data_IF_534328930541
#
_entry.id   IF_534328930541
#
_cell.length_a   1.000
_cell.length_b   1.000
_cell.length_c   1.000
_cell.angle_alpha   90.00
_cell.angle_beta   90.00
_cell.angle_gamma   90.00
#
_symmetry.space_group_name_H-M   'P 1'
#
loop_
_entity.id
_entity.type
_entity.pdbx_description
1 polymer ?
#
# COMPACT_ATOMS: atom_id res chain seq x y z
N UNK A 1 35.92 -36.75 6.95
CA UNK A 1 35.64 -36.04 6.26
C UNK A 1 35.30 -36.53 5.29
N UNK A 2 34.24 -36.18 4.64
CA UNK A 2 32.99 -37.13 3.74
C UNK A 2 32.78 -36.22 2.65
N UNK A 3 33.76 -36.58 1.65
CA UNK A 3 34.00 -36.12 0.31
C UNK A 3 32.86 -36.41 -0.56
N UNK A 4 31.83 -37.11 -0.06
CA UNK A 4 30.29 -37.12 -1.16
C UNK A 4 30.01 -36.07 -0.55
N UNK A 5 29.57 -35.27 1.03
CA UNK A 5 28.70 -34.23 1.04
C UNK A 5 29.44 -32.92 0.33
N UNK A 6 30.68 -32.46 0.25
CA UNK A 6 31.25 -31.43 -0.43
C UNK A 6 32.10 -31.14 -1.99
N UNK A 7 31.75 -32.56 -2.28
CA UNK A 7 31.65 -32.56 -4.04
C UNK A 7 30.99 -33.11 -4.89
N UNK A 8 30.00 -34.50 -4.49
CA UNK A 8 29.07 -35.01 -5.35
C UNK A 8 27.64 -34.22 -5.11
N UNK A 9 27.03 -33.73 -3.56
CA UNK A 9 25.89 -32.92 -3.41
C UNK A 9 25.74 -31.94 -4.38
N UNK A 10 26.57 -30.89 -4.66
CA UNK A 10 26.13 -29.58 -5.46
C UNK A 10 26.43 -30.15 -6.72
N UNK A 11 27.32 -30.79 -7.69
CA UNK A 11 26.97 -31.36 -8.84
C UNK A 11 25.54 -31.71 -8.98
N UNK A 12 25.21 -32.71 -8.44
CA UNK A 12 23.91 -33.28 -8.79
C UNK A 12 22.81 -32.22 -8.15
N UNK A 13 22.55 -31.50 -7.42
CA UNK A 13 21.71 -30.43 -7.27
C UNK A 13 22.09 -29.44 -8.39
N UNK A 14 23.14 -29.36 -9.26
CA UNK A 14 23.10 -28.60 -10.65
C UNK A 14 22.59 -29.16 -11.54
N UNK A 15 22.07 -30.38 -11.30
CA UNK A 15 21.59 -31.27 -12.72
C UNK A 15 20.13 -31.70 -12.93
N UNK A 16 19.80 -31.67 -11.31
CA UNK A 16 18.27 -31.80 -11.52
C UNK A 16 18.09 -29.90 -11.26
N UNK A 17 17.49 -29.50 -12.26
CA UNK A 17 17.28 -28.01 -12.59
C UNK A 17 16.35 -28.00 -10.84
N UNK A 18 16.65 -27.47 -9.85
CA UNK A 18 15.96 -26.83 -8.62
C UNK A 18 14.80 -25.66 -9.42
N UNK A 19 13.77 -26.45 -9.28
CA UNK A 19 12.67 -25.51 -8.98
C UNK A 19 12.64 -24.72 -7.81
N UNK A 20 12.69 -23.69 -7.52
CA UNK A 20 13.08 -22.78 -6.31
C UNK A 20 12.04 -23.18 -5.63
N UNK A 21 11.83 -24.46 -4.73
CA UNK A 21 10.68 -24.49 -3.78
C UNK A 21 11.25 -23.43 -2.24
N UNK A 22 10.35 -22.50 -2.35
CA UNK A 22 10.11 -21.50 -1.18
C UNK A 22 11.01 -22.56 -0.39
N UNK A 23 11.78 -22.29 1.01
CA UNK A 23 12.21 -22.70 2.34
C UNK A 23 10.99 -22.93 3.23
N UNK A 24 10.11 -21.77 3.00
CA UNK A 24 8.81 -22.17 3.80
C UNK A 24 7.75 -22.32 3.01
N UNK A 25 7.09 -23.53 2.35
CA UNK A 25 6.13 -23.67 1.71
C UNK A 25 4.88 -23.52 2.80
N UNK A 26 4.85 -23.38 4.12
CA UNK A 26 3.76 -23.41 4.92
C UNK A 26 4.07 -22.13 5.83
N UNK A 27 2.85 -21.50 5.77
CA UNK A 27 3.07 -20.07 6.91
C UNK A 27 2.25 -20.12 8.48
N UNK A 28 3.08 -20.04 9.14
CA UNK A 28 1.92 -19.90 10.45
C UNK A 28 1.57 -18.58 10.42
N UNK A 29 -0.10 -18.50 10.70
CA UNK A 29 -1.19 -17.55 11.23
C UNK A 29 -0.87 -17.06 12.75
N UNK A 30 -0.32 -15.79 12.89
CA UNK A 30 -0.09 -15.67 13.80
C UNK A 30 -1.25 -15.05 15.11
N UNK A 31 -2.46 -15.21 14.41
CA UNK A 31 -3.49 -15.08 15.14
C UNK A 31 -4.31 -16.45 15.77
N UNK A 32 -4.36 -18.00 15.00
CA UNK A 32 -5.20 -19.05 14.88
C UNK A 32 -3.71 -19.80 15.31
N UNK A 33 -2.68 -19.35 14.93
CA UNK A 33 -1.60 -20.94 15.12
C UNK A 33 -1.20 -21.77 13.48
N UNK A 34 -2.24 -22.06 12.75
CA UNK A 34 -2.90 -22.62 12.14
C UNK A 34 -1.91 -22.87 10.60
N UNK A 35 -1.59 -23.78 10.30
CA UNK A 35 -0.01 -23.87 8.85
C UNK A 35 -1.48 -23.18 7.99
N UNK A 36 -0.87 -22.55 6.89
CA UNK A 36 -1.63 -21.98 5.04
C UNK A 36 -0.43 -21.83 4.37
N UNK A 37 -0.73 -23.08 3.65
CA UNK A 37 -0.14 -22.88 2.25
C UNK A 37 0.30 -21.65 1.52
N UNK A 38 1.42 -21.41 1.38
CA UNK A 38 2.06 -20.22 0.99
C UNK A 38 1.57 -19.91 -0.84
N UNK A 39 0.98 -21.20 -1.54
CA UNK A 39 0.45 -20.67 -2.70
C UNK A 39 -1.03 -20.09 -2.42
N UNK A 40 -1.57 -20.83 -1.64
CA UNK A 40 -2.94 -20.21 -1.11
C UNK A 40 -3.10 -18.96 -0.36
N UNK A 41 -2.20 -18.58 0.03
CA UNK A 41 -1.89 -16.99 0.89
C UNK A 41 -1.91 -16.06 -0.70
N UNK A 42 -1.43 -16.44 -1.39
CA UNK A 42 -0.57 -15.54 -2.67
C UNK A 42 -1.83 -14.89 -3.73
N UNK A 43 -2.81 -16.87 -4.19
CA UNK A 43 -3.80 -16.74 -4.46
C UNK A 43 -5.08 -15.21 -3.85
N UNK A 44 -4.62 -15.88 -2.55
CA UNK A 44 -5.63 -14.66 -1.82
C UNK A 44 -5.22 -13.61 -1.48
N UNK A 45 -4.19 -12.49 -2.12
CA UNK A 45 -3.41 -11.83 -1.99
C UNK A 45 -2.26 -11.63 -0.85
N UNK A 46 -1.95 -12.58 0.62
CA UNK A 46 -1.39 -13.06 1.11
C UNK A 46 -2.65 -12.39 2.39
N UNK A 47 -3.81 -12.12 2.75
CA UNK A 47 -5.06 -12.34 3.53
C UNK A 47 -5.28 -14.12 3.69
N UNK A 48 -4.92 -14.19 5.20
CA UNK A 48 -5.30 -15.70 5.44
C UNK A 48 -6.45 -15.98 5.49
N UNK A 49 -7.13 -16.89 5.18
CA UNK A 49 -8.72 -17.21 4.72
C UNK A 49 -9.22 -17.55 6.25
N UNK A 50 -8.54 -18.03 7.34
CA UNK A 50 -9.44 -18.29 8.19
C UNK A 50 -9.45 -17.48 9.52
N UNK A 51 -8.37 -16.78 9.28
CA UNK A 51 -8.40 -15.16 10.55
C UNK A 51 -8.64 -13.94 9.79
N UNK A 52 -8.97 -13.91 8.37
CA UNK A 52 -8.91 -12.55 7.83
C UNK A 52 -7.49 -12.17 8.18
N UNK A 53 -6.75 -12.41 8.84
CA UNK A 53 -5.11 -11.32 8.78
C UNK A 53 -4.25 -11.08 7.74
N UNK A 54 -4.37 -9.85 7.48
CA UNK A 54 -3.55 -9.15 6.23
C UNK A 54 -1.81 -9.28 6.52
N UNK A 55 -1.50 -10.07 5.96
CA UNK A 55 -0.10 -10.11 6.29
C UNK A 55 0.34 -8.91 5.11
N UNK A 56 2.09 -8.52 5.63
CA UNK A 56 2.99 -7.81 4.75
C UNK A 56 2.50 -8.71 3.73
N UNK A 57 2.94 -7.52 2.50
CA UNK A 57 3.64 -7.76 1.47
C UNK A 57 4.54 -6.77 0.94
N UNK A 58 5.21 -7.06 -0.32
CA UNK A 58 5.75 -6.15 -0.79
C UNK A 58 5.14 -4.98 -1.73
N UNK A 59 5.67 -3.98 -2.03
CA UNK A 59 5.60 -2.71 -2.97
C UNK A 59 5.23 -3.11 -4.45
N UNK A 60 5.98 -4.49 -5.02
CA UNK A 60 5.66 -4.91 -6.41
C UNK A 60 4.42 -5.94 -6.20
N UNK A 61 4.38 -6.42 -5.18
CA UNK A 61 2.57 -7.12 -4.80
C UNK A 61 2.08 -6.89 -4.71
N UNK A 62 1.60 -5.53 -4.52
CA UNK A 62 0.94 -4.84 -4.09
C UNK A 62 0.25 -4.04 -5.17
N UNK A 63 0.92 -3.74 -5.89
CA UNK A 63 0.98 -3.08 -7.61
C UNK A 63 0.30 -4.36 -8.40
N UNK A 64 0.92 -5.49 -8.70
CA UNK A 64 0.33 -6.77 -9.23
C UNK A 64 -1.13 -7.09 -8.76
N UNK A 65 -1.36 -6.91 -7.40
CA UNK A 65 -2.59 -7.13 -6.85
C UNK A 65 -3.27 -6.52 -7.40
N UNK A 66 -3.41 -4.59 -7.85
CA UNK A 66 -4.14 -3.48 -7.85
C UNK A 66 -4.45 -3.44 -9.09
N UNK A 67 -3.49 -3.12 -9.60
CA UNK A 67 -3.81 -3.07 -11.03
C UNK A 67 -4.72 -3.98 -11.83
N UNK A 68 -5.35 -3.93 -13.26
CA UNK A 68 -6.25 -4.56 -14.11
C UNK A 68 -4.75 -5.32 -14.42
N UNK A 69 -4.90 -6.62 -14.64
CA UNK A 69 -4.39 -7.74 -15.13
C UNK A 69 -3.03 -7.70 -14.53
N UNK A 70 -2.65 -7.19 -13.48
CA UNK A 70 -1.59 -6.65 -12.88
C UNK A 70 -0.40 -5.53 -13.71
N UNK A 71 -0.54 -4.98 -14.54
CA UNK A 71 -0.07 -4.35 -15.60
C UNK A 71 0.12 -2.99 -15.47
N UNK A 72 1.46 -2.44 -15.20
CA UNK A 72 1.66 -1.13 -15.08
C UNK A 72 2.99 -0.62 -15.33
N UNK A 73 2.87 0.90 -15.55
CA UNK A 73 4.36 1.54 -15.92
C UNK A 73 4.73 1.90 -14.44
N UNK A 74 6.19 1.22 -14.59
CA UNK A 74 6.95 1.97 -13.08
C UNK A 74 7.44 3.35 -13.62
N UNK A 75 7.36 4.10 -12.69
CA UNK A 75 7.80 5.77 -12.84
C UNK A 75 9.79 5.82 -12.45
N UNK A 76 10.26 5.87 -12.92
CA UNK A 76 11.83 6.39 -12.32
C UNK A 76 11.57 7.20 -11.46
N UNK A 77 12.40 7.12 -10.28
CA UNK A 77 12.45 8.09 -9.50
C UNK A 77 13.37 8.69 -9.27
N UNK A 78 13.05 10.07 -9.28
CA UNK A 78 14.33 11.47 -9.29
C UNK A 78 15.71 10.94 -8.41
N UNK A 79 17.19 11.29 -8.62
CA UNK A 79 18.03 10.86 -7.67
C UNK A 79 18.11 11.85 -7.08
N UNK A 80 18.78 11.89 -5.76
CA UNK A 80 18.78 12.39 -4.40
C UNK A 80 20.40 12.17 -3.98
N UNK A 81 20.67 13.26 -3.51
CA UNK A 81 22.39 13.19 -2.95
C UNK A 81 22.09 12.15 -1.90
N UNK A 82 23.08 11.31 -1.42
CA UNK A 82 22.87 10.01 -0.75
C UNK A 82 23.94 10.33 0.71
N UNK A 83 23.20 10.46 1.53
CA UNK A 83 23.89 10.31 3.01
C UNK A 83 24.73 11.67 2.95
N UNK A 84 23.80 13.08 2.37
CA UNK A 84 25.00 14.87 2.51
C UNK A 84 25.18 14.86 3.83
N UNK A 85 24.37 13.87 5.47
CA UNK A 85 25.08 14.01 6.86
C UNK A 85 26.29 13.47 7.52
N UNK A 86 27.18 12.16 6.50
CA UNK A 86 27.74 11.54 6.70
C UNK A 86 27.48 10.44 7.71
N UNK A 87 25.70 10.13 8.05
CA UNK A 87 25.55 9.38 9.45
C UNK A 87 26.33 8.51 9.50
N UNK A 88 26.36 7.96 10.97
CA UNK A 88 27.07 6.91 11.46
C UNK A 88 26.75 6.68 12.80
N UNK A 89 25.99 5.75 13.19
CA UNK A 89 26.03 4.84 14.58
C UNK A 89 26.71 3.92 14.50
N UNK A 90 26.24 2.31 15.01
CA UNK A 90 26.85 1.44 14.91
C UNK A 90 28.00 0.98 13.59
N UNK A 91 26.40 1.60 12.04
CA UNK A 91 26.80 1.04 11.20
C UNK A 91 27.26 2.29 10.18
N UNK A 92 27.61 2.86 9.12
CA UNK A 92 27.22 4.07 8.29
C UNK A 92 26.01 3.98 8.08
N UNK A 93 25.12 4.99 7.20
CA UNK A 93 24.16 4.96 6.55
C UNK A 93 24.13 4.13 5.36
N UNK A 94 25.19 4.83 4.79
CA UNK A 94 25.73 4.48 3.35
C UNK A 94 25.47 2.01 2.98
N UNK A 95 26.11 1.93 4.36
CA UNK A 95 26.19 0.36 4.30
C UNK A 95 24.59 -0.07 4.36
N UNK A 96 23.64 0.34 5.62
CA UNK A 96 22.54 0.14 5.44
C UNK A 96 21.46 0.58 4.39
N UNK A 97 21.77 1.11 3.63
CA UNK A 97 21.11 1.46 2.35
C UNK A 97 21.65 0.36 1.47
N UNK A 98 22.67 -0.05 1.31
CA UNK A 98 22.90 -1.27 0.72
C UNK A 98 21.94 -2.49 1.11
N UNK A 99 22.18 -2.30 2.25
CA UNK A 99 22.23 -3.88 2.56
C UNK A 99 20.21 -3.79 2.63
N UNK A 100 19.30 -3.05 2.44
CA UNK A 100 17.87 -2.74 2.49
C UNK A 100 18.17 -3.26 1.39
N UNK A 101 18.40 -2.33 -0.07
CA UNK A 101 18.35 -2.55 -1.73
C UNK A 101 18.96 -3.96 -1.88
N UNK A 102 19.70 -4.69 -1.66
CA UNK A 102 20.22 -5.67 -1.82
C UNK A 102 18.73 -6.99 -1.04
N UNK A 103 17.97 -6.61 -0.26
CA UNK A 103 17.31 -6.78 0.40
C UNK A 103 15.78 -6.68 0.09
N UNK A 104 15.53 -5.80 -0.54
CA UNK A 104 14.11 -5.60 -1.19
C UNK A 104 14.40 -5.11 -2.69
N UNK A 105 15.18 -5.51 -3.40
CA UNK A 105 15.06 -5.03 -5.07
C UNK A 105 14.99 -3.89 -5.22
N UNK A 106 15.11 -2.85 -4.45
CA UNK A 106 14.35 -1.55 -4.44
C UNK A 106 15.15 -0.16 -4.55
N UNK A 107 15.36 0.75 -5.09
CA UNK A 107 16.57 1.70 -4.69
C UNK A 107 15.73 2.76 -3.33
N UNK A 108 15.08 3.07 -2.92
CA UNK A 108 14.33 3.38 -1.66
C UNK A 108 12.92 2.45 -1.41
N UNK A 109 12.37 3.62 -0.28
CA UNK A 109 10.97 2.95 0.56
C UNK A 109 9.92 3.28 -0.61
N UNK A 110 9.75 4.01 -1.37
CA UNK A 110 8.78 4.16 -2.63
C UNK A 110 9.09 3.75 -3.81
N UNK A 111 7.82 3.11 -4.26
CA UNK A 111 6.83 2.54 -5.97
C UNK A 111 6.81 3.26 -6.07
N UNK A 112 6.30 4.21 -7.60
CA UNK A 112 5.43 4.74 -8.27
C UNK A 112 5.18 3.86 -9.35
N UNK A 113 3.70 4.30 -9.58
CA UNK A 113 3.46 3.36 -10.99
C UNK A 113 2.22 4.46 -11.55
N UNK A 114 2.45 4.33 -12.96
CA UNK A 114 0.65 4.59 -13.57
C UNK A 114 0.06 2.99 -14.32
N UNK A 115 -1.18 3.25 -13.96
CA UNK A 115 -1.92 2.16 -15.06
C UNK A 115 -3.73 2.10 -14.60
N UNK A 116 -4.19 0.94 -14.33
CA UNK A 116 -5.92 1.38 -14.81
C UNK A 116 -6.02 0.55 -13.48
N UNK A 117 -7.45 0.75 -12.95
CA UNK A 117 -8.52 0.18 -12.45
C UNK A 117 -9.37 0.23 -12.73
N UNK A 118 -10.13 -1.50 -13.11
CA UNK A 118 -11.48 -0.91 -14.00
C UNK A 118 -11.68 -0.36 -14.61
N UNK A 119 -10.70 -0.24 -15.51
CA UNK A 119 -10.73 0.91 -16.62
C UNK A 119 -10.20 2.03 -16.31
N UNK A 120 -10.21 2.70 -15.01
CA UNK A 120 -9.83 3.93 -14.78
C UNK A 120 -8.27 3.91 -14.57
N UNK A 121 -8.04 4.96 -15.85
CA UNK A 121 -6.35 5.21 -15.26
C UNK A 121 -6.02 6.39 -14.32
N UNK A 122 -5.22 5.38 -13.43
CA UNK A 122 -4.70 6.34 -11.88
C UNK A 122 -3.37 6.30 -11.43
N UNK A 123 -2.76 6.92 -11.03
CA UNK A 123 -1.39 6.98 -10.48
C UNK A 123 -1.10 6.41 -9.02
N UNK A 124 -0.24 5.46 -8.84
CA UNK A 124 -0.29 4.60 -7.58
C UNK A 124 1.03 4.95 -7.14
N UNK A 125 1.24 5.31 -5.63
CA UNK A 125 2.26 5.36 -5.49
C UNK A 125 2.10 4.14 -3.59
N UNK A 126 3.21 3.53 -3.62
CA UNK A 126 3.13 2.32 -2.55
C UNK A 126 4.41 2.68 -1.77
N UNK A 127 4.64 2.96 -0.26
CA UNK A 127 5.33 2.80 0.79
C UNK A 127 5.80 1.68 1.06
N UNK A 128 7.19 0.85 1.07
CA UNK A 128 7.64 -0.30 1.51
C UNK A 128 7.91 -0.98 2.33
N UNK A 129 7.56 -1.12 3.38
CA UNK A 129 7.85 -1.01 4.70
C UNK A 129 9.32 -2.22 4.88
N UNK A 130 9.71 -2.78 3.78
CA UNK A 130 11.14 -4.02 4.14
C UNK A 130 11.93 -2.82 3.97
N UNK A 131 12.13 -2.13 3.72
CA UNK A 131 13.18 -1.00 2.92
C UNK A 131 13.11 0.32 4.10
N UNK A 132 13.96 -0.54 5.34
CA UNK A 132 14.13 0.94 6.04
C UNK A 132 13.13 0.81 7.11
N UNK A 133 11.95 -0.08 7.41
CA UNK A 133 10.72 0.52 7.87
C UNK A 133 9.49 1.46 7.36
N UNK A 134 9.92 1.56 5.84
CA UNK A 134 9.30 2.13 4.99
C UNK A 134 9.22 4.05 5.57
N UNK A 135 10.65 4.19 6.30
CA UNK A 135 11.01 5.27 6.90
C UNK A 135 10.79 6.59 5.58
N UNK A 136 10.55 7.83 5.90
CA UNK A 136 10.64 8.86 5.18
C UNK A 136 11.77 9.80 4.97
N UNK A 137 12.35 9.77 4.13
CA UNK A 137 13.92 10.22 3.85
C UNK A 137 14.03 11.05 2.64
N UNK A 138 15.55 11.78 2.11
CA UNK A 138 15.48 12.34 0.89
C UNK A 138 14.69 12.01 -0.26
N UNK A 139 14.97 10.93 -0.45
CA UNK A 139 14.83 9.79 -1.74
C UNK A 139 13.35 9.47 -1.71
N UNK A 140 12.89 9.14 -0.34
CA UNK A 140 11.27 8.79 -0.66
C UNK A 140 10.55 9.95 -0.60
N UNK A 141 10.73 11.36 0.20
CA UNK A 141 10.02 12.26 -0.37
C UNK A 141 10.30 12.93 -1.57
N UNK A 142 10.66 12.83 -2.07
CA UNK A 142 11.42 13.18 -3.72
C UNK A 142 10.31 12.70 -4.58
N UNK A 143 10.35 11.05 -4.19
CA UNK A 143 9.94 10.28 -4.93
C UNK A 143 8.09 10.35 -4.31
N UNK A 144 7.70 10.50 -3.50
CA UNK A 144 6.53 11.00 -3.73
C UNK A 144 5.80 12.49 -4.32
N UNK A 145 6.65 13.58 -4.34
CA UNK A 145 6.66 14.88 -4.90
C UNK A 145 6.23 14.33 -6.22
N UNK A 146 7.31 13.81 -6.56
CA UNK A 146 6.74 13.15 -8.45
C UNK A 146 6.24 12.85 -8.56
N UNK A 147 5.62 11.74 -7.94
CA UNK A 147 4.36 11.18 -7.85
C UNK A 147 3.21 11.70 -8.25
N UNK A 148 2.62 12.91 -7.23
CA UNK A 148 1.83 13.94 -7.22
C UNK A 148 2.30 14.81 -8.05
N UNK A 149 3.11 14.74 -8.83
CA UNK A 149 3.18 16.21 -10.10
C UNK A 149 3.00 15.55 -11.56
N UNK A 150 3.31 13.81 -11.53
CA UNK A 150 2.72 13.16 -12.01
C UNK A 150 1.60 12.91 -12.72
N UNK A 151 0.65 13.16 -11.23
CA UNK A 151 -0.48 12.52 -11.55
C UNK A 151 -1.37 13.75 -12.20
N UNK A 152 -0.97 15.31 -11.74
CA UNK A 152 -1.15 16.32 -12.07
C UNK A 152 -1.01 16.44 -13.51
N UNK A 153 0.12 16.18 -13.75
CA UNK A 153 0.70 16.09 -15.62
C UNK A 153 -0.16 15.61 -16.51
N UNK A 154 -0.47 13.97 -15.45
CA UNK A 154 -1.07 13.28 -16.78
C UNK A 154 -2.95 13.05 -16.47
N UNK A 155 -3.39 14.18 -15.32
CA UNK A 155 -4.66 14.28 -15.10
C UNK A 155 -5.22 12.39 -14.60
N UNK A 156 -4.44 12.58 -13.58
CA UNK A 156 -5.36 11.28 -13.18
C UNK A 156 -5.12 11.04 -11.54
N UNK A 157 -6.29 10.78 -10.95
CA UNK A 157 -6.24 10.23 -9.36
C UNK A 157 -5.22 9.90 -8.98
N UNK A 158 -4.89 10.35 -7.60
CA UNK A 158 -4.05 9.69 -6.84
C UNK A 158 -4.23 8.56 -5.40
N UNK A 159 -3.53 7.32 -6.05
CA UNK A 159 -3.43 6.66 -4.69
C UNK A 159 -2.35 6.32 -4.02
N UNK A 160 -2.86 6.59 -2.64
CA UNK A 160 -1.34 6.29 -1.79
C UNK A 160 -1.01 4.96 -0.91
N UNK A 161 -0.35 4.06 -1.16
CA UNK A 161 -0.88 3.05 -0.29
C UNK A 161 0.76 3.31 1.20
N UNK A 162 -0.04 3.76 2.52
CA UNK A 162 1.33 3.97 3.06
C UNK A 162 1.91 3.10 4.08
N UNK A 163 2.59 2.79 4.43
CA UNK A 163 3.33 1.78 5.44
C UNK A 163 4.92 2.49 5.90
N UNK A 164 4.95 2.94 7.31
CA UNK A 164 5.56 3.55 8.10
C UNK A 164 6.13 3.39 9.36
N UNK A 165 7.47 3.48 9.52
CA UNK A 165 7.59 3.91 10.99
C UNK A 165 7.90 5.63 11.56
N UNK A 166 7.90 6.20 10.01
CA UNK A 166 7.97 7.67 10.23
C UNK A 166 9.04 8.17 9.72
N UNK A 167 9.94 9.32 9.96
CA UNK A 167 10.76 9.78 9.39
C UNK A 167 12.26 9.60 9.31
N UNK A 168 13.43 9.55 8.92
CA UNK A 168 14.45 8.63 8.83
C UNK A 168 15.41 9.11 9.92
N UNK A 169 15.85 8.66 10.64
CA UNK A 169 16.46 9.14 12.32
C UNK A 169 17.23 9.69 11.23
N UNK A 170 18.36 8.83 10.12
CA UNK A 170 19.53 8.55 9.59
C UNK A 170 20.12 10.16 8.92
N UNK A 171 18.69 10.74 8.52
CA UNK A 171 18.73 12.02 7.56
C UNK A 171 18.50 12.89 8.51
N UNK A 172 18.13 13.11 9.76
CA UNK A 172 17.96 13.85 10.67
C UNK A 172 17.04 14.77 10.42
N UNK A 173 17.36 16.48 10.24
CA UNK A 173 16.48 17.65 9.51
C UNK A 173 15.74 17.87 8.45
N UNK A 174 16.47 16.77 7.50
CA UNK A 174 16.24 16.98 6.22
C UNK A 174 14.97 15.59 5.77
N UNK A 175 15.14 14.59 6.82
CA UNK A 175 13.86 13.75 6.93
C UNK A 175 12.62 14.89 7.18
N UNK A 176 12.78 15.07 8.40
CA UNK A 176 11.62 16.45 8.87
C UNK A 176 11.03 17.19 7.75
N UNK A 177 12.04 17.96 6.84
CA UNK A 177 11.85 18.73 5.94
C UNK A 177 11.09 18.11 4.36
N UNK A 178 11.20 17.06 4.45
CA UNK A 178 10.19 15.88 3.45
C UNK A 178 8.45 16.07 3.79
N UNK A 179 8.22 16.19 5.35
CA UNK A 179 7.03 16.62 5.60
C UNK A 179 5.92 17.99 5.05
N UNK A 180 6.77 18.96 5.10
CA UNK A 180 6.13 20.17 4.36
C UNK A 180 6.02 20.05 3.25
N UNK A 181 7.40 19.38 2.39
CA UNK A 181 7.40 19.41 1.12
C UNK A 181 6.36 18.56 0.17
N UNK A 182 6.28 17.38 0.91
CA UNK A 182 5.01 16.65 0.85
C UNK A 182 3.82 17.19 0.60
N UNK A 183 3.63 17.56 1.53
CA UNK A 183 2.14 18.61 1.84
C UNK A 183 2.00 19.27 0.97
N UNK A 184 2.73 20.28 0.20
CA UNK A 184 2.35 21.21 -0.69
C UNK A 184 2.52 20.55 -1.91
N UNK A 185 3.26 19.26 -2.30
CA UNK A 185 2.60 18.24 -3.58
C UNK A 185 1.09 17.99 -3.03
N UNK A 186 0.24 17.42 -2.16
CA UNK A 186 -0.92 17.53 -1.51
C UNK A 186 -1.63 18.52 -2.39
N UNK A 187 -0.95 19.82 -2.02
CA UNK A 187 -2.10 20.73 -2.00
C UNK A 187 -1.97 21.08 -4.05
N UNK A 188 -0.84 20.78 -4.16
CA UNK A 188 -1.13 20.67 -6.06
C UNK A 188 -2.20 20.16 -6.69
N UNK A 189 -1.71 18.78 -5.89
CA UNK A 189 -2.88 18.17 -6.75
C UNK A 189 -4.60 18.26 -6.21
N UNK A 190 -4.84 18.86 -5.10
CA UNK A 190 -6.31 19.36 -4.98
C UNK A 190 -6.50 20.36 -5.65
N UNK A 191 -5.58 21.26 -5.80
CA UNK A 191 -5.42 22.57 -6.83
C UNK A 191 -6.12 22.43 -7.92
N UNK A 192 -5.43 21.15 -8.87
CA UNK A 192 -5.58 20.38 -9.31
C UNK A 192 -6.94 19.58 -9.87
N UNK A 193 -7.94 19.38 -8.50
CA UNK A 193 -9.36 19.08 -8.79
C UNK A 193 -9.29 17.54 -8.83
N UNK A 194 -8.04 16.82 -8.21
CA UNK A 194 -7.95 15.56 -8.65
C UNK A 194 -7.91 14.71 -7.38
N UNK A 195 -8.85 13.41 -7.24
CA UNK A 195 -8.96 12.82 -6.27
C UNK A 195 -7.65 12.73 -5.79
N UNK A 196 -7.69 12.16 -4.01
CA UNK A 196 -6.30 12.21 -3.63
C UNK A 196 -6.96 10.63 -2.81
N UNK A 197 -6.85 9.64 -2.76
CA UNK A 197 -7.44 8.68 -1.80
C UNK A 197 -5.99 8.01 -0.92
N UNK A 198 -5.92 7.66 0.23
CA UNK A 198 -4.86 7.65 1.21
C UNK A 198 -5.13 5.48 1.38
N UNK A 199 -4.68 4.37 1.47
CA UNK A 199 -4.82 3.55 2.06
C UNK A 199 -3.76 3.01 3.02
N UNK A 200 -4.42 2.86 4.33
CA UNK A 200 -3.78 3.32 5.45
C UNK A 200 -2.83 1.95 6.20
N UNK A 201 -1.75 0.96 5.72
CA UNK A 201 -1.88 -0.36 5.82
C UNK A 201 -0.72 -0.64 7.07
N UNK A 202 -0.21 -1.65 8.05
CA UNK A 202 0.16 -2.16 8.83
C UNK A 202 1.49 -1.90 8.52
N UNK A 203 2.50 -1.35 9.58
CA UNK A 203 2.01 -0.39 10.12
C UNK A 203 2.16 1.09 9.35
N UNK A 204 1.62 1.98 9.99
CA UNK A 204 1.52 3.68 9.20
C UNK A 204 1.45 4.75 10.55
N UNK A 205 2.91 5.49 10.80
CA UNK A 205 3.09 5.83 12.27
C UNK A 205 3.89 7.03 11.88
N UNK A 206 3.97 8.26 12.81
CA UNK A 206 5.38 8.65 13.17
C UNK A 206 5.01 10.59 12.09
N UNK A 207 5.63 10.92 11.57
CA UNK A 207 6.01 11.66 10.19
C UNK A 207 5.27 11.59 9.50
N UNK A 208 4.80 10.67 8.79
CA UNK A 208 4.04 9.96 7.96
C UNK A 208 2.43 10.67 8.32
N UNK A 209 2.16 9.75 9.14
CA UNK A 209 0.45 10.10 9.05
C UNK A 209 0.31 11.65 9.80
N UNK A 210 1.65 12.49 10.02
CA UNK A 210 1.58 13.70 10.54
C UNK A 210 1.89 15.24 8.89
N UNK A 211 1.84 14.36 7.92
CA UNK A 211 1.89 14.53 6.83
C UNK A 211 0.62 14.32 5.62
N UNK A 212 1.45 13.82 4.55
CA UNK A 212 1.14 13.28 3.47
C UNK A 212 -0.28 11.69 3.47
N UNK A 213 0.01 11.28 4.60
CA UNK A 213 -1.18 10.04 4.16
C UNK A 213 -2.11 10.45 5.40
N UNK A 214 -2.18 11.57 5.68
CA UNK A 214 -3.60 12.06 6.77
C UNK A 214 -3.68 13.31 5.92
N UNK A 215 -3.90 13.47 4.70
CA UNK A 215 -4.02 14.60 3.91
C UNK A 215 -4.98 14.22 2.69
N UNK A 216 -5.37 12.77 2.87
CA UNK A 216 -6.56 12.13 1.25
C UNK A 216 -7.84 12.96 1.59
N UNK A 217 -8.49 12.98 0.52
CA UNK A 217 -9.77 12.86 0.57
C UNK A 217 -10.62 12.11 0.87
N UNK A 218 -9.95 10.53 0.98
CA UNK A 218 -10.66 9.28 1.88
C UNK A 218 -9.13 8.52 2.38
N UNK A 219 -9.77 8.13 3.59
CA UNK A 219 -8.62 7.41 4.13
C UNK A 219 -9.48 6.29 4.39
N UNK A 220 -8.54 5.11 3.83
CA UNK A 220 -8.96 3.74 3.74
C UNK A 220 -8.02 2.93 4.99
N UNK A 221 -8.67 2.24 5.95
CA UNK A 221 -7.40 1.74 6.62
C UNK A 221 -7.35 -0.01 6.28
N UNK A 222 -6.31 -0.66 6.06
CA UNK A 222 -6.28 -2.52 5.96
C UNK A 222 -6.84 -3.13 7.11
N UNK A 223 -7.57 -4.27 7.31
CA UNK A 223 -8.24 -4.72 8.76
C UNK A 223 -6.75 -4.97 9.58
N UNK A 224 -7.26 -4.32 10.94
CA UNK A 224 -6.23 -4.53 12.35
C UNK A 224 -4.79 -3.72 11.99
N UNK A 225 -4.42 -2.79 11.08
CA UNK A 225 -3.74 -1.96 10.90
C UNK A 225 -3.43 -1.05 12.12
N UNK A 226 -1.77 -0.96 12.74
CA UNK A 226 -1.17 -0.13 13.71
C UNK A 226 -0.94 1.35 12.76
N UNK A 227 -2.00 2.32 12.90
CA UNK A 227 -1.55 3.86 13.08
C UNK A 227 -1.80 4.73 13.57
N UNK A 228 -0.84 5.42 13.42
CA UNK A 228 -1.37 6.95 15.01
C UNK A 228 0.48 7.18 14.46
N UNK A 229 0.98 8.42 15.35
CA UNK A 229 2.05 9.04 15.56
C UNK A 229 2.48 8.59 16.57
N UNK A 230 3.09 8.69 17.63
CA UNK A 230 3.63 7.89 18.70
C UNK A 230 2.96 6.25 19.03
N UNK A 231 4.43 5.49 18.82
CA UNK A 231 3.63 4.05 18.97
C UNK A 231 3.04 3.44 20.65
N UNK A 232 2.09 3.11 20.69
CA UNK A 232 1.55 2.82 22.12
C UNK A 232 2.55 2.49 23.53
N UNK A 233 3.45 1.92 22.87
CA UNK A 233 4.57 1.80 24.36
C UNK A 233 5.15 3.16 25.04
N UNK A 234 5.45 3.71 23.71
CA UNK A 234 5.72 5.75 24.00
C UNK A 234 4.77 6.02 24.78
N UNK A 235 3.53 6.11 24.03
CA UNK A 235 2.44 6.60 25.12
C UNK A 235 2.35 6.18 26.57
N UNK A 236 2.23 4.79 26.53
CA UNK A 236 1.84 4.39 28.22
C UNK A 236 2.76 4.98 29.00
N UNK A 237 4.05 4.80 28.13
CA UNK A 237 5.34 5.03 29.58
C UNK A 237 5.48 6.55 29.45
N UNK A 238 5.06 7.84 28.36
CA UNK A 238 5.23 8.62 28.97
C UNK A 238 3.94 9.71 30.03
N UNK A 239 2.26 8.65 29.62
CA UNK A 239 1.40 9.15 30.29
C UNK A 239 1.28 8.24 31.93
N UNK A 240 2.01 7.30 31.75
CA UNK A 240 1.66 6.13 32.91
C UNK A 240 0.71 5.46 33.64
N UNK A 241 -0.25 5.72 32.23
CA UNK A 241 -1.45 5.23 32.04
C UNK A 241 -1.45 3.59 30.74
N UNK A 242 -2.65 2.64 30.81
CA UNK A 242 -2.40 1.77 29.97
C UNK A 242 -3.60 2.07 29.03
N UNK A 243 -3.61 1.91 27.99
CA UNK A 243 -4.23 2.35 26.72
C UNK A 243 -5.63 1.61 26.36
N UNK A 244 -6.59 1.62 25.96
CA UNK A 244 -7.78 1.46 25.92
C UNK A 244 -7.17 0.34 24.89
N UNK A 245 -8.33 -1.06 24.75
CA UNK A 245 -8.00 -2.35 24.10
C UNK A 245 -8.49 -1.53 22.48
N UNK A 246 -7.75 -2.04 22.11
CA UNK A 246 -7.39 -1.78 20.09
C UNK A 246 -7.27 -0.52 19.62
N UNK A 247 -6.79 0.47 21.06
CA UNK A 247 -6.08 1.86 20.68
C UNK A 247 -5.15 1.96 19.08
N UNK A 248 -5.47 3.14 18.43
CA UNK A 248 -4.49 2.91 17.42
C UNK A 248 -5.13 1.45 15.97
N UNK A 249 -5.69 0.90 16.55
CA UNK A 249 -6.11 0.35 15.37
C UNK A 249 -7.21 0.68 14.19
N UNK A 250 -6.95 -0.45 12.96
CA UNK A 250 -7.98 0.48 12.03
C UNK A 250 -9.54 0.83 12.63
N UNK A 251 -10.15 -0.43 12.92
CA UNK A 251 -11.19 -0.47 14.03
C UNK A 251 -11.43 0.52 14.99
N UNK A 252 -10.57 0.86 15.39
CA UNK A 252 -11.21 1.62 16.39
C UNK A 252 -10.50 3.08 16.39
N UNK A 253 -10.32 3.16 15.32
CA UNK A 253 -10.10 4.67 14.44
C UNK A 253 -11.11 4.97 13.46
N UNK A 254 -11.76 4.11 13.45
CA UNK A 254 -13.08 3.88 12.12
C UNK A 254 -14.12 4.37 12.93
N UNK A 255 -14.53 3.65 14.70
CA UNK A 255 -14.90 4.06 15.82
C UNK A 255 -15.16 5.38 15.91
N UNK A 256 -14.26 6.01 15.87
CA UNK A 256 -13.31 7.83 16.51
C UNK A 256 -13.43 8.27 15.49
N UNK A 257 -13.97 8.15 14.32
CA UNK A 257 -14.05 8.95 12.92
C UNK A 257 -12.24 9.38 12.38
N UNK A 258 -11.57 8.87 12.97
CA UNK A 258 -10.10 9.44 12.04
C UNK A 258 -9.67 8.48 11.07
N UNK A 259 -10.45 7.60 10.50
CA UNK A 259 -10.40 6.82 9.17
C UNK A 259 -11.92 6.79 8.28
N UNK A 260 -12.49 6.74 7.19
CA UNK A 260 -13.43 6.44 6.52
C UNK A 260 -14.12 5.61 6.49
N UNK A 261 -13.18 4.46 6.31
CA UNK A 261 -13.41 2.87 5.86
C UNK A 261 -12.06 1.80 6.53
N UNK A 262 -12.45 0.51 6.65
CA UNK A 262 -11.56 -0.30 7.02
C UNK A 262 -11.76 -1.53 6.24
N UNK A 263 -11.29 -1.47 5.10
CA UNK A 263 -11.71 -2.57 3.55
C UNK A 263 -10.46 -3.60 3.68
N UNK A 264 -10.89 -4.85 3.53
CA UNK A 264 -9.93 -5.96 3.03
C UNK A 264 -9.67 -5.64 2.04
N UNK A 265 -8.04 -6.14 1.61
CA UNK A 265 -7.09 -6.20 0.71
C UNK A 265 -7.90 -6.85 -0.60
N UNK A 266 -8.57 -7.28 -0.42
CA UNK A 266 -9.56 -8.49 -1.43
C UNK A 266 -10.13 -7.28 -2.39
N UNK A 267 -11.08 -6.64 -1.43
CA UNK A 267 -12.29 -5.45 -1.81
C UNK A 267 -11.35 -3.90 -2.26
N UNK A 268 -10.15 -3.92 -1.98
CA UNK A 268 -9.84 -2.33 -1.99
C UNK A 268 -10.03 -1.87 -3.61
N UNK A 269 -9.28 -2.45 -4.53
CA UNK A 269 -9.64 -2.43 -6.41
C UNK A 269 -11.21 -2.26 -6.29
N UNK A 270 -11.70 -2.61 -6.09
CA UNK A 270 -13.07 -2.71 -6.21
C UNK A 270 -13.82 -1.14 -5.57
N UNK A 271 -13.43 -1.11 -4.58
CA UNK A 271 -14.09 0.04 -3.47
C UNK A 271 -12.97 1.34 -3.79
N UNK A 272 -12.01 1.25 -4.03
CA UNK A 272 -11.31 2.61 -5.31
C UNK A 272 -11.85 3.44 -6.15
N UNK A 273 -12.21 2.36 -6.82
CA UNK A 273 -13.08 2.35 -8.54
C UNK A 273 -14.36 2.88 -8.13
N UNK A 274 -15.14 2.27 -7.56
CA UNK A 274 -16.15 3.14 -7.29
C UNK A 274 -16.40 4.39 -6.44
N UNK A 275 -15.27 4.75 -5.84
CA UNK A 275 -14.85 5.96 -5.27
C UNK A 275 -14.78 6.93 -5.98
N UNK A 276 -13.61 6.74 -6.92
CA UNK A 276 -13.30 7.60 -7.95
C UNK A 276 -14.65 7.79 -8.82
N UNK A 277 -15.44 6.88 -9.74
CA UNK A 277 -16.50 6.99 -10.27
C UNK A 277 -17.12 7.84 -9.62
N UNK A 278 -17.46 8.36 -8.45
CA UNK A 278 -18.17 9.31 -7.97
C UNK A 278 -17.28 10.30 -8.03
N UNK A 279 -16.13 10.44 -7.12
CA UNK A 279 -15.08 12.01 -6.93
C UNK A 279 -15.30 12.73 -8.57
N UNK A 280 -14.98 11.52 -9.48
CA UNK A 280 -14.34 12.43 -11.02
C UNK A 280 -15.74 12.61 -11.79
N UNK A 281 -17.25 12.22 -11.29
CA UNK A 281 -18.08 12.58 -11.30
C UNK A 281 -18.85 11.73 -13.18
N UNK A 282 -17.70 10.83 -13.16
CA UNK A 282 -17.89 9.55 -14.54
C UNK A 282 -19.14 9.60 -14.33
N UNK A 283 -19.88 9.66 -15.81
CA UNK A 283 -21.32 9.01 -16.09
C UNK A 283 -21.37 7.52 -15.62
N UNK A 284 -22.22 6.98 -15.34
CA UNK A 284 -22.32 5.64 -14.50
C UNK A 284 -22.65 5.32 -16.62
N UNK A 285 -22.15 4.49 -16.34
CA UNK A 285 -22.54 3.79 -17.80
C UNK A 285 -23.84 3.38 -17.34
N UNK A 286 -24.57 3.96 -18.26
CA UNK A 286 -26.05 2.83 -18.31
C UNK A 286 -25.79 1.50 -18.21
N UNK A 287 -25.58 0.79 -17.64
CA UNK A 287 -26.47 -0.46 -17.37
C UNK A 287 -27.38 -0.78 -18.69
N UNK A 288 -26.87 -1.19 -20.00
CA UNK A 288 -28.28 -1.49 -20.95
C UNK A 288 -29.03 -2.26 -20.42
N UNK A 289 -29.88 -1.27 -19.99
CA UNK A 289 -31.44 -1.80 -19.39
C UNK A 289 -31.56 -2.63 -20.69
N UNK A 290 -31.73 -4.26 -20.54
CA UNK A 290 -32.51 -4.54 -21.57
C UNK A 290 -33.67 -4.35 -21.07
N UNK A 291 -34.48 -3.27 -22.55
CA UNK A 291 -35.98 -2.90 -22.40
C UNK A 291 -36.20 -4.32 -22.79
N UNK A 292 -37.18 -4.66 -21.65
CA UNK A 292 -37.67 -5.80 -21.55
C UNK A 292 -39.12 -5.49 -22.53
N UNK A 293 -39.20 -6.30 -24.02
CA UNK A 293 -40.52 -5.35 -24.54
C UNK A 293 -41.69 -5.35 -23.87
N UNK A 294 -42.10 -4.07 -24.19
CA UNK A 294 -43.60 -3.86 -23.05
C UNK A 294 -44.67 -5.52 -23.40
N UNK A 295 -44.87 -5.87 -22.56
CA UNK A 295 -46.27 -6.49 -22.67
C UNK A 295 -47.39 -6.18 -23.40
N UNK A 296 -47.46 -6.37 -24.55
CA UNK A 296 -48.66 -5.26 -25.33
C UNK A 296 -49.73 -6.02 -24.42
N UNK A 297 -50.40 -5.19 -23.59
CA UNK A 297 -52.05 -5.35 -23.05
C UNK A 297 -52.86 -5.66 -24.24
N UNK A 298 -53.64 -6.51 -24.40
CA UNK A 298 -54.37 -7.16 -25.26
C UNK A 298 -55.11 -5.72 -24.91
N UNK A 299 -55.99 -5.26 -26.02
CA UNK A 299 -57.23 -4.76 -26.38
C UNK A 299 -58.44 -5.10 -26.10
N UNK A 300 -59.35 -5.73 -24.90
CA UNK A 300 -60.16 -6.10 -24.28
C UNK A 300 -61.28 -4.87 -24.68
N UNK A 301 -62.50 -5.26 -25.72
CA UNK A 301 -63.35 -4.82 -26.02
C UNK A 301 -64.09 -3.72 -24.75
N UNK A 302 -64.41 -2.41 -25.53
CA UNK A 302 -65.72 -1.68 -25.04
C UNK A 302 -66.77 -2.21 -25.08
N UNK A 303 -68.24 -2.74 -24.11
CA UNK A 303 -69.14 -2.30 -24.18
C UNK A 303 -70.14 -1.84 -25.03
N UNK A 304 -71.11 -2.40 -25.60
CA UNK A 304 -71.57 -1.07 -26.71
C UNK A 304 -72.50 0.07 -25.70
N UNK A 305 -73.20 1.12 -26.34
CA UNK A 305 -73.50 1.93 -25.83
C UNK A 305 -75.59 1.99 -25.16
#
# INVERSE_FOLDING_TARGET
MNWITNYVRPKINSMLGRRDIPENLWIKDPETGEMVFHKDLESNQFVIPSSGHHMKISARERLRFFFDDGEYELLENPKVVVDPLKFRDEKRYTDRLREARAKTGLDDAILNALGTIEGLPVAVTVQDFAFMGGSLGLAAGEAIIHAFETAVDRNRPMILFAASGGARMQEGILSLMQLPRTTVAVDRLKEAGLPYIVVLTNPTTGGVTASYAMLGDVHIAEPGALIGFAGPRVIEQTIREKLPEGFQRAEYLLEHGMVDMVVSRLELRSTIARLLKMLLRTPAQAAEAEILPALAIPAESRPPA
#
